data_IF_989369801407
#
_entry.id   IF_989369801407
#
_cell.length_a   1.000
_cell.length_b   1.000
_cell.length_c   1.000
_cell.angle_alpha   90.00
_cell.angle_beta   90.00
_cell.angle_gamma   90.00
#
_symmetry.space_group_name_H-M   'P 1'
#
loop_
_entity.id
_entity.type
_entity.pdbx_description
1 polymer ?
#
# COMPACT_ATOMS: atom_id res chain seq x y z
N UNK A 1 18.15 -4.96 3.71
CA UNK A 1 16.96 -4.05 3.85
C UNK A 1 16.32 -3.62 4.88
N UNK A 2 15.77 -2.63 5.05
CA UNK A 2 14.78 -2.40 6.12
C UNK A 2 13.19 -1.86 5.79
N UNK A 3 11.92 -2.46 5.87
CA UNK A 3 10.77 -2.04 5.50
C UNK A 3 10.80 -1.47 6.44
N UNK A 4 9.98 -0.10 5.92
CA UNK A 4 9.61 1.14 7.19
C UNK A 4 8.39 1.90 6.83
N UNK A 5 7.41 2.40 7.25
CA UNK A 5 5.94 2.79 7.02
C UNK A 5 6.16 4.34 7.19
N UNK A 6 6.07 4.63 6.30
CA UNK A 6 6.07 6.36 6.39
C UNK A 6 4.21 6.93 5.82
N UNK A 7 3.55 7.18 6.51
CA UNK A 7 2.43 7.77 6.38
C UNK A 7 1.54 6.23 6.17
N UNK A 8 0.63 6.43 5.16
CA UNK A 8 -0.07 5.49 4.19
C UNK A 8 0.67 4.40 3.84
N UNK A 9 2.36 4.24 3.30
CA UNK A 9 2.91 3.63 2.46
C UNK A 9 4.13 2.94 3.53
N UNK A 10 4.38 1.41 2.33
CA UNK A 10 5.90 0.75 3.56
C UNK A 10 6.81 0.62 2.39
N UNK A 11 8.16 1.39 2.54
CA UNK A 11 8.84 1.70 1.62
C UNK A 11 10.11 0.32 2.06
N UNK A 12 11.21 0.53 1.02
CA UNK A 12 12.50 -0.10 1.11
C UNK A 12 13.13 0.67 1.17
N UNK A 13 14.11 0.60 2.36
CA UNK A 13 15.47 1.33 2.95
C UNK A 13 16.26 0.48 2.69
N UNK A 14 17.55 1.71 3.15
CA UNK A 14 18.89 0.95 3.22
C UNK A 14 20.09 1.31 3.99
N UNK A 15 20.71 0.76 4.84
CA UNK A 15 21.27 0.80 6.36
C UNK A 15 22.76 0.22 5.60
N UNK A 16 23.89 1.19 5.50
CA UNK A 16 25.32 0.37 5.27
C UNK A 16 25.79 -0.29 6.75
N UNK A 17 25.73 0.71 7.58
CA UNK A 17 25.61 0.18 8.72
C UNK A 17 25.02 0.53 10.03
N UNK A 18 24.59 -0.02 11.25
CA UNK A 18 24.39 0.40 12.57
C UNK A 18 24.38 1.43 13.07
N UNK A 19 25.57 2.43 12.87
CA UNK A 19 26.03 3.51 12.91
C UNK A 19 25.18 4.77 11.74
N UNK A 20 25.43 3.83 10.88
CA UNK A 20 24.86 5.33 9.43
C UNK A 20 22.94 5.12 9.79
N UNK A 21 22.96 6.63 8.54
CA UNK A 21 21.68 7.05 8.56
C UNK A 21 20.85 6.03 7.63
N UNK A 22 19.61 5.74 8.36
CA UNK A 22 18.73 4.76 6.72
C UNK A 22 18.61 5.83 5.86
N UNK A 23 19.04 5.46 4.79
CA UNK A 23 18.48 5.78 3.09
C UNK A 23 17.14 5.20 2.71
N UNK A 24 16.21 5.83 2.16
CA UNK A 24 15.08 5.60 1.49
C UNK A 24 15.29 5.39 -0.05
N UNK A 25 15.36 3.94 -0.58
CA UNK A 25 15.60 3.25 -2.42
C UNK A 25 13.92 3.75 -3.14
N UNK A 26 14.54 4.54 -3.95
CA UNK A 26 13.20 4.53 -4.54
C UNK A 26 12.66 3.64 -5.49
N UNK A 27 11.06 3.71 -5.47
CA UNK A 27 10.41 2.75 -5.63
C UNK A 27 9.06 3.03 -5.94
N UNK A 28 7.90 2.55 -5.54
CA UNK A 28 6.40 2.76 -6.07
C UNK A 28 5.49 2.81 -4.72
N UNK A 29 4.66 3.72 -4.69
CA UNK A 29 3.82 4.13 -3.37
C UNK A 29 3.33 3.27 -3.28
N UNK A 30 3.25 2.46 -2.24
CA UNK A 30 2.37 1.19 -1.88
C UNK A 30 2.65 0.50 -0.36
N UNK A 31 2.79 -1.13 -0.38
CA UNK A 31 2.41 -1.77 0.73
C UNK A 31 4.12 -2.82 0.27
N UNK A 32 5.26 -2.69 0.45
CA UNK A 32 6.30 -4.05 0.25
C UNK A 32 6.09 -4.50 1.74
N UNK A 33 6.11 -5.78 1.36
CA UNK A 33 6.45 -6.94 2.39
C UNK A 33 7.49 -7.92 2.04
N UNK A 34 7.37 -8.82 2.89
CA UNK A 34 8.84 -10.22 2.81
C UNK A 34 9.82 -9.79 1.66
N UNK A 35 10.08 -8.88 2.00
CA UNK A 35 11.76 -8.85 1.16
C UNK A 35 12.48 -9.65 1.27
N UNK A 36 12.86 -10.35 0.47
CA UNK A 36 14.61 -11.05 0.47
C UNK A 36 15.35 -10.57 -0.81
N UNK A 37 16.85 -10.73 -0.38
CA UNK A 37 17.55 -10.08 -1.27
C UNK A 37 18.78 -10.80 -1.35
N UNK A 38 19.51 -11.04 -2.38
CA UNK A 38 20.80 -11.62 -2.54
C UNK A 38 21.61 -11.05 -3.32
N UNK A 39 23.18 -10.68 -2.96
CA UNK A 39 24.34 -10.56 -3.88
C UNK A 39 25.40 -11.46 -4.07
N UNK A 40 25.42 -11.32 -5.51
CA UNK A 40 26.45 -11.65 -6.01
C UNK A 40 27.35 -10.50 -6.44
N UNK A 41 28.88 -10.73 -7.50
CA UNK A 41 29.48 -10.11 -7.63
C UNK A 41 29.25 -9.07 -8.82
N UNK A 42 28.11 -9.27 -9.51
CA UNK A 42 27.36 -8.97 -10.71
C UNK A 42 25.64 -8.11 -10.74
N UNK A 43 25.06 -8.99 -9.37
CA UNK A 43 24.20 -9.12 -8.48
C UNK A 43 23.59 -8.22 -7.94
N UNK A 44 22.52 -7.39 -7.13
CA UNK A 44 22.00 -7.21 -5.80
C UNK A 44 20.80 -7.22 -6.02
N UNK A 45 20.42 -8.70 -5.97
CA UNK A 45 18.78 -8.93 -6.96
C UNK A 45 18.06 -8.97 -5.33
N UNK A 46 17.10 -8.95 -5.55
CA UNK A 46 15.57 -9.50 -4.90
C UNK A 46 14.02 -9.62 -5.35
N UNK A 47 13.45 -10.38 -4.65
CA UNK A 47 12.31 -10.22 -4.53
C UNK A 47 11.46 -10.02 -3.30
N UNK A 48 10.14 -9.70 -3.49
CA UNK A 48 9.62 -9.03 -2.44
C UNK A 48 8.15 -9.15 -3.12
N UNK A 49 7.14 -9.05 -2.07
CA UNK A 49 5.34 -8.52 -2.05
C UNK A 49 5.35 -7.20 -2.30
N UNK A 50 4.49 -7.09 -3.40
CA UNK A 50 3.98 -5.67 -3.22
C UNK A 50 2.59 -5.37 -3.89
N UNK A 51 1.90 -4.25 -3.46
CA UNK A 51 0.46 -4.37 -3.58
C UNK A 51 0.75 -2.51 -3.17
N UNK A 52 -1.11 -1.91 -4.08
CA UNK A 52 -1.57 -0.82 -4.09
C UNK A 52 -2.84 -0.54 -4.01
N UNK A 53 -3.57 0.34 -3.86
CA UNK A 53 -4.88 0.45 -3.66
C UNK A 53 -5.62 -0.07 -5.18
N UNK A 54 -4.79 -0.21 -6.40
CA UNK A 54 -4.77 -0.44 -7.72
C UNK A 54 -4.33 -1.23 -8.49
N UNK A 55 -3.46 -2.38 -7.13
CA UNK A 55 -2.31 -3.29 -7.65
C UNK A 55 -2.70 -4.80 -6.60
N UNK A 56 -3.22 -5.78 -7.02
CA UNK A 56 -3.53 -6.79 -6.29
C UNK A 56 -2.10 -7.18 -5.44
N UNK A 57 -2.02 -8.08 -4.77
CA UNK A 57 -0.78 -8.13 -4.17
C UNK A 57 0.02 -9.42 -4.90
N UNK A 58 1.24 -9.18 -5.64
CA UNK A 58 1.84 -10.19 -6.44
C UNK A 58 3.32 -10.37 -6.05
N UNK A 59 3.90 -11.34 -6.26
CA UNK A 59 5.30 -11.41 -6.35
C UNK A 59 6.15 -11.17 -7.19
N UNK A 60 7.21 -9.96 -6.68
CA UNK A 60 7.85 -9.12 -7.67
C UNK A 60 9.34 -9.29 -7.53
N UNK A 61 10.26 -9.66 -9.01
CA UNK A 61 11.74 -9.79 -8.75
C UNK A 61 12.26 -8.54 -9.30
N UNK A 62 13.47 -8.23 -8.88
CA UNK A 62 14.51 -7.54 -9.70
C UNK A 62 15.91 -8.12 -9.56
N UNK A 63 16.85 -7.54 -10.82
CA UNK A 63 18.70 -8.02 -10.42
C UNK A 63 19.14 -7.51 -9.91
N UNK A 64 18.35 -6.10 -9.82
CA UNK A 64 19.30 -5.00 -9.22
C UNK A 64 18.19 -3.71 -8.23
N UNK A 65 18.58 -3.72 -6.72
CA UNK A 65 17.32 -3.39 -5.85
C UNK A 65 17.44 -1.91 -5.94
N UNK A 66 18.53 -1.41 -6.59
CA UNK A 66 18.12 -0.19 -6.88
C UNK A 66 16.95 0.23 -7.97
N UNK A 67 16.97 -1.37 -8.94
CA UNK A 67 15.85 -1.35 -9.23
C UNK A 67 14.30 -1.05 -9.41
N UNK A 68 13.90 -1.04 -8.07
CA UNK A 68 12.76 -1.23 -7.76
C UNK A 68 11.27 -0.78 -8.38
N UNK A 69 11.17 0.34 -9.17
CA UNK A 69 10.73 0.79 -9.77
C UNK A 69 10.18 -0.15 -11.39
N UNK A 70 11.14 -0.98 -12.02
CA UNK A 70 11.28 -1.49 -12.99
C UNK A 70 11.27 -3.03 -12.50
N UNK A 71 11.07 -3.97 -11.28
CA UNK A 71 10.42 -4.76 -10.58
C UNK A 71 9.67 -5.41 -11.71
N UNK A 72 9.58 -6.91 -12.30
CA UNK A 72 8.56 -7.35 -12.58
C UNK A 72 8.05 -8.45 -12.09
N UNK A 73 6.47 -8.78 -12.07
CA UNK A 73 6.07 -9.50 -11.15
C UNK A 73 6.09 -11.22 -11.95
N UNK A 74 6.73 -11.96 -11.14
CA UNK A 74 6.64 -13.68 -10.76
C UNK A 74 5.63 -14.01 -10.63
N UNK A 75 4.62 -13.67 -10.26
CA UNK A 75 3.47 -14.43 -10.10
C UNK A 75 2.30 -13.47 -11.07
N UNK A 76 0.76 -13.95 -11.26
CA UNK A 76 -0.32 -13.88 -10.99
C UNK A 76 -1.48 -14.16 -10.92
N UNK A 77 -1.46 -14.46 -9.71
CA UNK A 77 -2.09 -15.60 -8.95
C UNK A 77 -3.50 -14.67 -8.92
N UNK A 78 -3.81 -13.31 -8.69
CA UNK A 78 -4.56 -12.23 -8.36
C UNK A 78 -5.09 -11.42 -9.87
N UNK A 79 -4.74 -12.10 -10.93
CA UNK A 79 -4.90 -11.55 -12.12
C UNK A 79 -6.56 -10.90 -12.16
N UNK A 80 -7.43 -11.89 -11.69
CA UNK A 80 -8.90 -11.80 -11.90
C UNK A 80 -9.46 -10.62 -10.92
N UNK A 81 -8.90 -10.34 -10.09
CA UNK A 81 -8.83 -9.14 -9.36
C UNK A 81 -8.62 -7.35 -10.06
N UNK A 82 -7.82 -7.61 -10.90
CA UNK A 82 -7.53 -6.49 -11.51
C UNK A 82 -8.76 -6.37 -13.06
N UNK A 83 -9.62 -7.61 -13.05
CA UNK A 83 -10.34 -7.86 -14.34
C UNK A 83 -11.55 -7.21 -13.49
N UNK A 84 -12.07 -6.82 -12.19
CA UNK A 84 -13.00 -6.69 -11.77
C UNK A 84 -13.85 -5.40 -11.73
N UNK A 85 -14.25 -4.89 -11.14
CA UNK A 85 -14.97 -3.48 -11.05
C UNK A 85 -15.13 -3.74 -9.58
N UNK A 86 -13.94 -3.72 -8.83
CA UNK A 86 -13.50 -3.27 -7.18
C UNK A 86 -13.74 -1.99 -6.97
N UNK A 87 -14.47 -1.93 -5.84
CA UNK A 87 -13.87 -0.39 -4.58
C UNK A 87 -12.63 -0.19 -4.76
N UNK A 88 -13.14 1.52 -5.22
CA UNK A 88 -11.29 2.06 -5.34
C UNK A 88 -11.45 2.87 -4.50
N UNK A 89 -9.67 2.63 -4.07
CA UNK A 89 -9.55 3.71 -2.57
C UNK A 89 -8.53 4.66 -3.29
N UNK A 90 -8.44 6.02 -2.11
CA UNK A 90 -7.80 7.14 -2.49
C UNK A 90 -7.02 7.37 -1.22
N UNK A 91 -5.82 8.08 -0.82
CA UNK A 91 -5.38 8.76 0.31
C UNK A 91 -6.29 10.46 0.16
N UNK A 92 -6.68 10.54 2.03
CA UNK A 92 -7.15 11.44 2.22
C UNK A 92 -6.87 12.05 3.00
N UNK A 93 -6.20 13.87 3.44
CA UNK A 93 -5.43 14.18 4.58
C UNK A 93 -6.39 15.61 4.66
N UNK A 94 -6.21 15.93 6.09
CA UNK A 94 -6.59 16.65 6.82
C UNK A 94 -6.51 17.41 7.85
N UNK A 95 -6.59 18.47 8.14
CA UNK A 95 -5.70 19.01 8.95
C UNK A 95 -6.53 18.77 10.58
N UNK A 96 -5.91 18.26 11.53
CA UNK A 96 -6.42 18.42 12.97
C UNK A 96 -6.39 19.71 13.12
N UNK A 97 -7.55 20.39 13.48
CA UNK A 97 -7.58 22.03 14.15
C UNK A 97 -7.03 22.43 15.05
N UNK A 98 -7.27 21.25 16.29
CA UNK A 98 -6.72 21.36 17.57
C UNK A 98 -4.88 21.31 17.55
N UNK A 99 -4.16 21.16 16.94
CA UNK A 99 -2.58 20.35 16.33
C UNK A 99 -1.74 20.88 15.30
N UNK A 100 -3.01 20.99 14.49
CA UNK A 100 -2.63 21.64 13.15
C UNK A 100 -1.83 20.18 12.56
N UNK A 101 -2.00 18.79 12.91
CA UNK A 101 -1.32 18.08 12.36
C UNK A 101 -1.87 17.60 11.02
N UNK A 102 -1.51 17.16 10.15
CA UNK A 102 -1.52 15.98 8.80
C UNK A 102 -2.08 15.02 9.17
N UNK A 103 -3.72 14.80 9.66
CA UNK A 103 -4.04 13.36 9.44
C UNK A 103 -4.35 12.86 8.49
N UNK A 104 -3.76 11.22 7.68
CA UNK A 104 -4.26 10.59 6.91
C UNK A 104 -5.78 9.85 6.95
N UNK A 105 -6.20 9.50 6.46
CA UNK A 105 -7.35 8.49 5.92
C UNK A 105 -7.35 7.38 4.73
N UNK A 106 -7.86 6.62 4.49
CA UNK A 106 -8.20 6.53 3.10
C UNK A 106 -10.15 6.24 2.58
N UNK A 107 -10.09 6.74 1.65
CA UNK A 107 -11.34 6.91 1.39
C UNK A 107 -11.78 5.73 0.29
N UNK A 108 -12.80 4.68 0.48
CA UNK A 108 -12.84 3.75 -0.15
C UNK A 108 -14.21 4.10 -0.88
N UNK A 109 -14.21 4.04 -2.25
CA UNK A 109 -15.59 4.29 -3.24
C UNK A 109 -15.96 3.35 -3.92
N UNK A 110 -17.94 3.05 -4.10
CA UNK A 110 -18.42 1.86 -4.77
C UNK A 110 -18.01 1.74 -6.05
N UNK A 111 -18.30 0.72 -6.34
CA UNK A 111 -17.81 0.46 -8.40
C UNK A 111 -18.56 1.37 -8.71
N UNK A 112 -18.01 2.13 -9.56
CA UNK A 112 -18.48 2.77 -11.18
C UNK A 112 -18.83 4.26 -10.20
N UNK A 113 -18.36 4.30 -9.22
CA UNK A 113 -18.54 5.73 -8.22
C UNK A 113 -17.34 6.42 -7.66
N UNK A 114 -16.39 6.62 -8.73
CA UNK A 114 -15.07 6.88 -7.82
C UNK A 114 -15.15 8.48 -7.93
N UNK A 115 -14.54 8.76 -7.19
CA UNK A 115 -14.94 10.74 -7.15
C UNK A 115 -15.99 11.07 -7.23
N UNK A 116 -17.75 10.43 -7.16
CA UNK A 116 -19.00 10.68 -7.04
C UNK A 116 -19.06 11.31 -5.91
N UNK A 117 -19.67 12.56 -5.76
CA UNK A 117 -20.14 13.58 -4.25
C UNK A 117 -21.63 12.53 -3.80
N UNK A 118 -21.60 13.32 -2.72
CA UNK A 118 -23.54 13.03 -2.04
C UNK A 118 -23.73 11.48 -1.49
N UNK A 119 -22.54 10.65 -1.34
CA UNK A 119 -22.89 9.10 -1.33
C UNK A 119 -22.57 9.30 -0.30
N UNK A 120 -23.83 7.96 0.61
CA UNK A 120 -23.79 7.61 2.15
C UNK A 120 -22.34 7.30 2.58
N UNK A 121 -22.23 7.92 3.53
CA UNK A 121 -20.44 7.52 4.44
C UNK A 121 -20.64 7.28 5.85
N UNK A 122 -19.94 5.91 5.27
CA UNK A 122 -19.70 4.69 6.73
C UNK A 122 -18.23 5.69 7.36
N UNK A 123 -18.10 5.86 8.53
CA UNK A 123 -16.75 5.93 9.15
C UNK A 123 -16.56 4.76 9.95
N UNK A 124 -15.44 4.11 9.47
CA UNK A 124 -14.37 3.01 9.63
C UNK A 124 -13.32 3.51 10.55
N UNK A 125 -13.34 3.43 11.80
CA UNK A 125 -11.81 3.78 12.34
C UNK A 125 -11.44 2.92 13.03
N UNK A 126 -10.02 2.97 12.73
CA UNK A 126 -9.38 1.62 13.56
C UNK A 126 -9.12 2.15 15.57
N UNK A 127 -9.05 0.94 16.08
CA UNK A 127 -9.15 1.62 17.39
C UNK A 127 -7.78 1.47 18.34
N UNK A 128 -6.91 1.09 17.81
CA UNK A 128 -5.24 0.78 18.28
C UNK A 128 -4.29 1.54 18.14
N UNK A 129 -2.70 1.80 18.52
CA UNK A 129 -2.04 2.47 18.04
C UNK A 129 -1.09 1.14 17.18
N UNK A 130 -1.45 0.76 17.32
CA UNK A 130 -0.50 -0.56 16.76
C UNK A 130 -0.54 -1.41 15.44
N UNK A 131 -1.62 -0.58 14.71
CA UNK A 131 -1.63 -0.79 12.89
C UNK A 131 -2.31 0.58 12.45
N UNK A 132 -2.35 0.58 11.21
CA UNK A 132 -2.52 2.10 10.17
C UNK A 132 -3.44 1.21 8.88
N UNK A 133 -4.45 1.98 8.63
CA UNK A 133 -4.83 1.94 7.19
C UNK A 133 -3.57 2.24 6.09
N UNK A 134 -3.26 1.05 5.39
CA UNK A 134 -2.45 1.05 4.56
C UNK A 134 -2.92 1.11 2.94
N UNK A 135 -1.57 1.59 2.26
CA UNK A 135 -1.95 1.86 0.51
C UNK A 135 -2.03 0.42 -0.20
N UNK A 136 -2.94 -0.58 0.10
CA UNK A 136 -2.54 -1.88 -0.41
C UNK A 136 -4.29 -2.12 -1.03
N UNK A 137 -4.19 -3.48 -1.51
CA UNK A 137 -5.59 -3.35 -1.88
C UNK A 137 -5.83 -5.02 -1.06
N UNK A 138 -7.08 -4.74 -0.07
CA UNK A 138 -7.34 -5.84 0.80
C UNK A 138 -8.55 -5.81 0.89
N UNK A 139 -8.38 -7.34 0.76
CA UNK A 139 -9.72 -8.72 0.32
C UNK A 139 -9.73 -9.80 1.00
N UNK A 140 -9.60 -9.27 2.70
CA UNK A 140 -9.54 -10.29 3.70
C UNK A 140 -11.30 -9.93 4.17
N UNK A 141 -11.31 -11.04 5.36
CA UNK A 141 -12.20 -11.24 6.05
C UNK A 141 -12.72 -9.99 7.04
N UNK A 142 -11.37 -9.27 7.50
CA UNK A 142 -10.90 -8.79 8.66
C UNK A 142 -11.41 -7.18 8.18
N UNK A 143 -11.18 -6.82 6.92
CA UNK A 143 -11.00 -5.56 6.22
C UNK A 143 -12.37 -4.96 5.76
N UNK A 144 -13.30 -4.71 6.47
CA UNK A 144 -14.72 -4.46 6.14
C UNK A 144 -14.95 -3.36 5.20
N UNK A 145 -13.84 -2.21 4.84
CA UNK A 145 -14.06 -0.90 4.79
C UNK A 145 -14.61 -1.74 2.64
N UNK A 146 -13.77 -2.43 2.16
CA UNK A 146 -14.04 -2.40 0.75
C UNK A 146 -15.16 -3.40 0.79
N UNK A 147 -15.96 -4.23 1.33
CA UNK A 147 -17.00 -4.75 1.27
C UNK A 147 -18.25 -3.33 1.57
N UNK A 148 -18.46 -2.81 2.41
CA UNK A 148 -19.30 -2.22 2.54
C UNK A 148 -19.49 -0.85 1.43
N UNK A 149 -17.97 -0.64 0.62
CA UNK A 149 -18.40 0.12 -0.40
C UNK A 149 -18.46 -0.66 -1.21
N UNK A 150 -18.26 -1.71 -1.27
CA UNK A 150 -19.05 -2.81 -2.73
C UNK A 150 -20.33 -2.67 -2.24
N UNK A 151 -21.10 -2.39 -0.85
CA UNK A 151 -22.71 -2.09 -0.95
C UNK A 151 -22.77 -0.99 -1.34
N UNK A 152 -22.34 -0.13 -1.79
CA UNK A 152 -22.50 1.24 -2.45
C UNK A 152 -22.77 2.13 -0.63
N UNK A 153 -21.82 2.48 -0.01
CA UNK A 153 -21.07 3.64 1.07
C UNK A 153 -19.96 3.79 0.54
N UNK A 154 -19.57 5.36 0.84
CA UNK A 154 -18.26 6.01 1.01
C UNK A 154 -17.62 5.35 1.75
N UNK A 155 -16.63 4.75 2.11
CA UNK A 155 -16.09 4.52 3.56
C UNK A 155 -14.87 5.57 4.07
N UNK A 156 -14.90 5.90 4.61
CA UNK A 156 -13.86 6.71 5.37
C UNK A 156 -13.34 6.02 6.47
#
# INVERSE_FOLDING_TARGET
FILGQLGTNVHVYTQQSVWEGVSLLSGWHGLYRSISSSKSEQYSSAAFLYSSFDRPEEVYFTKHIDGLPWAKPVTHENQLLATRELPRAKLYRWINHDDNRIIEGILHYPPGKFEHKNLPLFVYMHGGPSDASLNRLQTNFYTWAPLAAAEGWLVL
#
